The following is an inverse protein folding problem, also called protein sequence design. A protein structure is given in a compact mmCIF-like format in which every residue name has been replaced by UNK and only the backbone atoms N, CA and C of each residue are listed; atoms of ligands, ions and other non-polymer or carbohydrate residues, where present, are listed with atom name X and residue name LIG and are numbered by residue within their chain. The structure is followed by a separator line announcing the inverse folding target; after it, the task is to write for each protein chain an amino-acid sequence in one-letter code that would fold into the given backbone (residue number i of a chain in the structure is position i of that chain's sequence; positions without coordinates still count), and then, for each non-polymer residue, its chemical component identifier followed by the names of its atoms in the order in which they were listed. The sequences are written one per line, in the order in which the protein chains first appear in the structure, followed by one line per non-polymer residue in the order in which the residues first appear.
data_IF_799383216111
#
_entry.id   IF_799383216111
#
_cell.length_a   1.000
_cell.length_b   1.000
_cell.length_c   1.000
_cell.angle_alpha   90.00
_cell.angle_beta   90.00
_cell.angle_gamma   90.00
#
_symmetry.space_group_name_H-M   'P 1'
#
loop_
_entity.id
_entity.type
_entity.pdbx_description
1 polymer ?
#
# COMPACT_ATOMS: atom_id res chain seq x y z
N UNK A 1 -1.42 -12.23 -49.54
CA UNK A 1 -0.93 -11.21 -48.19
C UNK A 1 -1.73 -12.36 -47.25
N UNK A 2 -1.27 -12.71 -46.34
CA UNK A 2 -1.83 -13.46 -45.24
C UNK A 2 -1.78 -12.27 -43.65
N UNK A 3 -3.18 -12.04 -43.46
CA UNK A 3 -3.22 -11.31 -42.49
C UNK A 3 -3.62 -11.98 -40.97
N UNK A 4 -2.44 -12.13 -40.23
CA UNK A 4 -2.36 -12.20 -38.88
C UNK A 4 -3.03 -11.50 -37.78
N UNK A 5 -4.09 -11.82 -37.18
CA UNK A 5 -4.01 -11.24 -36.17
C UNK A 5 -3.43 -12.06 -34.89
N UNK A 6 -2.50 -11.68 -34.36
CA UNK A 6 -1.88 -12.80 -33.28
C UNK A 6 -2.67 -12.63 -32.15
N UNK A 7 -2.68 -13.62 -31.64
CA UNK A 7 -3.39 -14.15 -30.40
C UNK A 7 -2.50 -14.97 -29.77
N UNK A 8 -2.27 -14.36 -28.19
CA UNK A 8 -1.70 -14.71 -27.16
C UNK A 8 -2.19 -15.72 -26.23
N UNK A 9 -2.40 -16.83 -26.45
CA UNK A 9 -2.81 -17.76 -24.68
C UNK A 9 -1.91 -17.14 -23.70
N UNK A 10 -3.19 -17.14 -23.15
CA UNK A 10 -2.69 -16.49 -21.68
C UNK A 10 -2.81 -17.94 -20.70
N UNK A 11 -1.06 -18.09 -19.84
CA UNK A 11 -1.38 -19.22 -18.86
C UNK A 11 -1.07 -18.57 -17.21
N UNK A 12 -1.81 -19.45 -16.56
CA UNK A 12 -1.35 -19.10 -15.17
C UNK A 12 -1.10 -20.28 -14.41
N UNK A 13 0.39 -20.33 -13.50
CA UNK A 13 0.96 -21.82 -13.42
C UNK A 13 0.75 -22.72 -13.80
N UNK A 14 1.19 -22.64 -14.93
CA UNK A 14 0.92 -23.55 -16.15
C UNK A 14 -0.45 -24.04 -16.77
N UNK A 15 -1.50 -23.02 -15.98
CA UNK A 15 -2.93 -23.49 -16.87
C UNK A 15 -3.52 -22.64 -17.50
N UNK A 16 -3.92 -22.95 -19.01
CA UNK A 16 -4.31 -21.74 -20.16
C UNK A 16 -5.67 -21.01 -18.76
N UNK A 17 -5.49 -20.04 -18.99
CA UNK A 17 -7.09 -19.14 -18.29
C UNK A 17 -7.67 -18.61 -19.62
N UNK A 18 -7.12 -18.25 -20.28
CA UNK A 18 -8.09 -17.73 -21.48
C UNK A 18 -7.16 -17.06 -22.73
N UNK A 19 -7.48 -16.31 -23.86
CA UNK A 19 -6.41 -15.73 -24.71
C UNK A 19 -6.82 -14.00 -24.78
N UNK A 20 -5.87 -13.63 -25.14
CA UNK A 20 -5.59 -12.19 -26.05
C UNK A 20 -5.48 -11.65 -27.00
N UNK A 21 -6.08 -10.85 -27.69
CA UNK A 21 -5.59 -10.16 -28.89
C UNK A 21 -4.41 -8.99 -28.68
N UNK A 22 -4.26 -8.30 -27.41
CA UNK A 22 -3.89 -7.50 -27.12
C UNK A 22 -3.06 -7.44 -25.43
N UNK A 23 -1.78 -8.66 -25.81
CA UNK A 23 -0.93 -8.61 -24.69
C UNK A 23 -0.72 -7.27 -24.14
N UNK A 24 -0.09 -6.39 -24.77
CA UNK A 24 0.29 -5.28 -23.88
C UNK A 24 -0.76 -4.19 -23.25
N UNK A 25 -2.04 -4.23 -23.63
CA UNK A 25 -2.59 -3.49 -23.41
C UNK A 25 -3.39 -4.28 -21.79
N UNK A 26 -3.22 -6.23 -21.79
CA UNK A 26 -3.64 -6.93 -20.92
C UNK A 26 -2.60 -6.99 -19.32
N UNK A 27 -1.15 -6.52 -20.18
CA UNK A 27 -0.32 -6.24 -19.31
C UNK A 27 -0.26 -5.29 -18.28
N UNK A 28 -0.66 -3.71 -19.10
CA UNK A 28 -0.13 -2.53 -18.88
C UNK A 28 -1.41 -2.59 -17.61
N UNK A 29 -2.52 -3.10 -17.85
CA UNK A 29 -3.87 -2.89 -16.93
C UNK A 29 -3.21 -3.97 -15.54
N UNK A 30 -2.79 -5.18 -15.74
CA UNK A 30 -2.07 -5.81 -14.20
C UNK A 30 -1.26 -4.99 -13.81
N UNK A 31 -0.31 -4.63 -14.44
CA UNK A 31 0.65 -3.82 -13.96
C UNK A 31 0.38 -2.37 -13.32
N UNK A 32 -1.06 -1.68 -13.38
CA UNK A 32 -1.82 -0.93 -13.64
C UNK A 32 -2.46 -1.13 -11.92
N UNK A 33 -2.88 -2.33 -12.01
CA UNK A 33 -3.50 -2.63 -10.79
C UNK A 33 -2.93 -2.89 -9.43
N UNK A 34 -1.19 -3.11 -9.88
CA UNK A 34 -0.47 -3.57 -8.56
C UNK A 34 0.61 -2.29 -8.17
N UNK A 35 -0.17 -1.13 -8.79
CA UNK A 35 0.58 0.32 -8.78
C UNK A 35 0.11 0.89 -7.45
N UNK A 36 0.63 1.56 -6.65
CA UNK A 36 0.64 2.56 -5.69
C UNK A 36 -0.67 3.17 -6.15
N UNK A 37 -1.47 3.39 -4.91
CA UNK A 37 -2.43 4.28 -5.12
C UNK A 37 -2.72 5.14 -3.72
N UNK A 38 -1.86 6.45 -3.73
CA UNK A 38 -2.02 7.09 -2.22
C UNK A 38 -3.47 7.32 -1.59
N UNK A 39 -4.21 7.75 -2.26
CA UNK A 39 -6.06 7.78 -1.94
C UNK A 39 -6.28 7.02 -1.07
N UNK A 40 -5.91 5.13 -1.48
CA UNK A 40 -6.40 4.71 -0.65
C UNK A 40 -5.15 3.94 0.52
N UNK A 41 -4.32 4.72 0.50
CA UNK A 41 -3.06 4.23 1.24
C UNK A 41 -2.13 2.97 1.07
N UNK A 42 -2.58 2.34 -0.19
CA UNK A 42 -1.94 1.40 -0.86
C UNK A 42 -0.87 1.75 -1.37
N UNK A 43 0.39 0.39 -1.03
CA UNK A 43 1.90 1.25 -1.38
C UNK A 43 1.92 -0.16 -2.84
N UNK A 44 1.47 -0.85 -2.71
CA UNK A 44 1.27 -1.65 -3.65
C UNK A 44 0.07 -3.23 -3.54
N UNK A 45 0.33 -3.62 -4.35
CA UNK A 45 -0.91 -4.68 -4.16
C UNK A 45 0.05 -6.01 -4.98
N UNK A 46 0.44 -7.20 -4.27
CA UNK A 46 0.60 -8.10 -4.83
C UNK A 46 0.08 -9.63 -5.64
N UNK A 47 0.62 -9.66 -6.39
CA UNK A 47 -0.76 -11.06 -7.24
C UNK A 47 0.50 -12.10 -6.90
N UNK A 48 -0.33 -13.25 -6.71
CA UNK A 48 0.59 -14.38 -6.54
C UNK A 48 0.74 -14.74 -7.75
N UNK A 49 0.74 -15.09 -8.64
CA UNK A 49 1.63 -15.00 -9.89
C UNK A 49 1.09 -14.29 -11.03
N UNK A 50 2.44 -14.17 -11.98
CA UNK A 50 2.29 -13.60 -13.24
C UNK A 50 2.02 -14.26 -14.63
N UNK A 51 0.71 -14.14 -15.34
CA UNK A 51 0.97 -14.80 -16.46
C UNK A 51 1.62 -14.92 -17.57
N UNK A 52 1.75 -16.14 -18.31
CA UNK A 52 2.57 -16.15 -19.30
C UNK A 52 1.90 -16.04 -20.35
N UNK A 53 2.99 -15.61 -21.05
CA UNK A 53 2.21 -15.64 -22.86
C UNK A 53 2.54 -16.55 -24.34
N UNK A 54 1.74 -17.70 -24.61
CA UNK A 54 2.68 -18.07 -25.79
C UNK A 54 1.53 -17.17 -27.12
N UNK A 55 2.55 -17.05 -28.00
CA UNK A 55 1.35 -16.46 -29.24
C UNK A 55 0.88 -17.83 -30.35
N UNK A 56 0.08 -17.61 -30.80
CA UNK A 56 -0.72 -18.47 -31.30
C UNK A 56 -1.44 -18.14 -32.82
N UNK A 57 -0.60 -18.17 -33.73
CA UNK A 57 -0.86 -17.44 -35.09
C UNK A 57 -1.98 -18.64 -35.81
N UNK A 58 -2.43 -19.72 -35.62
CA UNK A 58 -3.11 -20.56 -36.57
C UNK A 58 -4.55 -20.72 -35.99
N UNK A 59 -4.71 -19.96 -34.75
CA UNK A 59 -6.14 -20.10 -34.48
C UNK A 59 -7.11 -18.80 -34.59
N UNK A 60 -7.90 -19.29 -35.41
CA UNK A 60 -8.63 -18.31 -35.83
C UNK A 60 -10.21 -18.63 -35.28
N UNK A 61 -10.98 -17.49 -34.80
CA UNK A 61 -12.14 -17.86 -34.27
C UNK A 61 -12.38 -17.97 -32.44
N UNK A 62 -10.92 -17.98 -31.77
CA UNK A 62 -10.85 -17.92 -30.88
C UNK A 62 -11.12 -17.08 -30.28
N UNK A 63 -12.07 -17.02 -28.91
CA UNK A 63 -12.65 -15.78 -28.22
C UNK A 63 -11.83 -15.42 -27.63
N UNK A 64 -11.61 -13.78 -27.19
CA UNK A 64 -10.69 -13.27 -26.36
C UNK A 64 -11.55 -12.86 -25.02
N UNK A 65 -11.09 -12.84 -24.11
CA UNK A 65 -11.67 -12.31 -22.44
C UNK A 65 -10.47 -11.85 -21.75
N UNK A 66 -10.37 -10.64 -22.10
CA UNK A 66 -9.74 -10.05 -21.36
C UNK A 66 -9.65 -9.46 -20.01
N UNK A 67 -11.18 -9.07 -19.78
CA UNK A 67 -11.46 -9.36 -18.08
C UNK A 67 -11.37 -10.29 -17.47
N UNK A 68 -11.87 -11.80 -18.24
CA UNK A 68 -11.82 -12.80 -17.26
C UNK A 68 -10.50 -12.79 -16.95
N UNK A 69 -9.35 -13.22 -18.27
CA UNK A 69 -8.70 -13.31 -17.59
C UNK A 69 -7.61 -12.39 -16.32
N UNK A 70 -8.24 -11.55 -16.44
CA UNK A 70 -7.63 -10.02 -15.80
C UNK A 70 -8.36 -10.50 -14.46
N UNK A 71 -9.62 -10.63 -13.77
CA UNK A 71 -10.13 -11.27 -13.01
C UNK A 71 -9.76 -12.64 -12.07
N UNK A 72 -9.18 -13.56 -13.07
CA UNK A 72 -8.51 -14.72 -12.20
C UNK A 72 -6.91 -14.23 -12.08
N UNK A 73 -6.47 -13.91 -12.50
CA UNK A 73 -4.97 -13.16 -12.45
C UNK A 73 -5.14 -12.44 -10.75
N UNK A 74 -6.04 -11.61 -10.47
CA UNK A 74 -6.30 -10.58 -9.68
C UNK A 74 -6.93 -11.41 -8.53
N UNK A 75 -7.84 -12.14 -8.27
CA UNK A 75 -8.55 -12.94 -7.71
C UNK A 75 -8.02 -13.16 -6.01
N UNK A 76 -6.49 -13.53 -6.02
CA UNK A 76 -6.51 -13.69 -4.65
C UNK A 76 -4.99 -12.61 -4.71
N UNK A 77 -5.05 -11.55 -4.92
CA UNK A 77 -4.47 -10.37 -4.80
C UNK A 77 -4.31 -9.82 -3.41
N UNK A 78 -3.33 -9.34 -3.15
CA UNK A 78 -3.19 -9.06 -1.71
C UNK A 78 -2.62 -7.22 -1.75
N UNK A 79 -3.19 -6.81 -0.97
CA UNK A 79 -2.80 -4.87 -0.94
C UNK A 79 -2.12 -5.04 0.34
N UNK A 80 -1.33 -4.35 0.06
CA UNK A 80 -0.32 -3.76 1.01
C UNK A 80 -0.35 -2.40 1.55
N UNK A 81 -0.90 -2.04 2.44
CA UNK A 81 -1.03 -0.60 2.41
C UNK A 81 0.28 -0.02 3.51
N UNK A 82 0.10 1.60 2.98
CA UNK A 82 1.25 2.44 3.60
C UNK A 82 1.05 3.07 4.69
N UNK A 83 1.60 2.89 5.85
CA UNK A 83 1.38 4.43 6.98
C UNK A 83 2.62 4.28 7.57
N UNK A 84 2.41 5.83 8.41
CA UNK A 84 3.41 5.99 9.42
C UNK A 84 3.46 5.70 10.57
N UNK A 85 4.13 5.46 11.27
CA UNK A 85 3.76 5.48 12.48
C UNK A 85 4.60 6.33 13.50
N UNK A 86 4.05 7.48 14.48
CA UNK A 86 4.47 7.97 15.48
C UNK A 86 5.20 6.95 16.13
N UNK A 87 6.43 6.76 16.92
CA UNK A 87 6.65 6.32 18.23
C UNK A 87 7.38 6.97 19.58
N UNK A 88 7.21 6.36 20.53
CA UNK A 88 7.48 7.31 21.22
C UNK A 88 8.15 5.56 22.47
N UNK A 89 9.80 6.32 22.54
CA UNK A 89 10.47 5.29 23.07
C UNK A 89 10.54 3.91 22.58
N UNK A 90 10.79 4.37 20.81
CA UNK A 90 10.48 2.75 20.65
C UNK A 90 9.32 1.83 20.31
N UNK A 91 7.75 2.60 20.51
CA UNK A 91 6.64 2.01 20.80
C UNK A 91 6.05 3.08 19.87
N UNK A 92 5.27 2.34 19.27
CA UNK A 92 4.19 2.89 18.54
C UNK A 92 3.30 3.35 18.96
N UNK A 93 2.64 4.46 18.67
CA UNK A 93 1.80 4.88 19.31
C UNK A 93 0.11 5.33 18.63
N UNK A 94 0.56 6.42 17.57
CA UNK A 94 -0.40 6.49 16.36
C UNK A 94 0.01 6.27 15.09
N UNK A 95 -1.25 6.24 14.31
CA UNK A 95 -0.61 5.92 12.80
C UNK A 95 -1.06 6.67 11.90
N UNK A 96 -0.58 7.72 11.15
CA UNK A 96 -1.00 8.64 10.18
C UNK A 96 -0.90 8.20 8.84
N UNK A 97 -1.61 8.87 7.75
CA UNK A 97 -1.55 8.31 6.40
C UNK A 97 -0.27 8.89 5.55
N UNK A 98 0.17 9.63 6.18
CA UNK A 98 1.20 10.56 4.80
C UNK A 98 1.78 10.94 6.07
N UNK A 99 3.32 11.02 5.56
CA UNK A 99 4.72 11.51 6.00
C UNK A 99 4.75 12.98 6.10
N UNK A 100 3.85 13.64 5.61
CA UNK A 100 4.08 15.13 6.01
C UNK A 100 3.05 15.08 7.07
N UNK A 101 2.29 14.68 7.43
CA UNK A 101 1.04 14.72 8.87
C UNK A 101 2.02 14.38 10.04
N UNK A 102 2.66 13.17 9.98
CA UNK A 102 3.70 12.91 10.75
C UNK A 102 4.67 13.49 11.18
N UNK A 103 5.24 14.23 10.37
CA UNK A 103 6.30 15.22 10.67
C UNK A 103 5.87 16.67 11.27
N UNK A 104 4.29 16.64 10.97
CA UNK A 104 3.98 17.89 11.57
C UNK A 104 3.19 17.62 13.01
N UNK A 105 3.07 16.53 13.28
CA UNK A 105 3.05 15.99 14.91
C UNK A 105 3.82 16.78 15.82
N UNK A 106 5.38 16.04 14.97
CA UNK A 106 6.61 16.38 15.54
C UNK A 106 6.82 17.61 15.51
N UNK A 107 6.19 18.66 14.76
CA UNK A 107 7.20 19.80 15.02
C UNK A 107 5.93 20.47 15.77
N UNK A 108 4.95 20.26 15.57
CA UNK A 108 3.81 20.62 17.10
C UNK A 108 4.45 20.57 18.17
N UNK A 109 5.02 19.40 18.34
CA UNK A 109 4.94 18.74 20.06
C UNK A 109 6.63 19.90 20.24
N UNK A 110 7.83 19.93 18.92
CA UNK A 110 8.50 20.69 19.47
C UNK A 110 8.38 21.96 19.50
N UNK A 111 7.56 22.65 19.21
CA UNK A 111 7.33 23.96 19.15
C UNK A 111 6.72 24.40 20.97
N UNK A 112 5.76 23.01 21.42
CA UNK A 112 5.27 23.24 22.55
C UNK A 112 6.63 23.00 23.78
N UNK A 113 7.40 22.10 23.46
CA UNK A 113 8.52 21.06 24.33
C UNK A 113 9.61 21.15 23.74
N UNK A 114 10.38 21.87 23.18
CA UNK A 114 11.75 21.47 22.54
C UNK A 114 12.24 20.45 23.27
N UNK A 115 12.38 19.84 24.34
CA UNK A 115 13.01 18.14 24.98
C UNK A 115 12.22 16.75 24.53
N UNK A 116 11.02 17.01 23.54
CA UNK A 116 10.32 16.06 22.98
C UNK A 116 10.97 15.44 22.36
N UNK A 117 11.74 15.82 21.25
CA UNK A 117 12.62 15.74 20.50
C UNK A 117 13.18 14.21 20.27
N UNK A 118 13.97 14.06 21.58
CA UNK A 118 14.73 12.72 21.37
C UNK A 118 14.25 11.31 21.60
N UNK A 119 12.71 11.78 21.99
CA UNK A 119 12.01 10.42 22.58
C UNK A 119 11.20 9.62 21.09
N UNK A 120 11.14 10.80 20.20
CA UNK A 120 9.80 10.66 19.25
C UNK A 120 10.52 10.43 18.03
N UNK A 121 9.72 9.82 16.95
CA UNK A 121 10.19 8.52 15.77
C UNK A 121 8.91 9.00 15.28
N UNK A 122 9.79 8.48 13.32
CA UNK A 122 8.33 8.43 13.04
C UNK A 122 9.20 7.24 12.27
N UNK A 123 8.23 6.17 11.80
CA UNK A 123 8.34 4.32 11.45
C UNK A 123 7.47 4.77 9.53
N UNK A 124 8.42 4.35 9.04
CA UNK A 124 7.60 4.45 7.27
C UNK A 124 7.27 2.33 7.45
N UNK A 125 6.30 1.81 7.22
CA UNK A 125 5.41 0.53 7.51
C UNK A 125 4.86 0.28 6.26
N UNK A 126 4.50 -1.02 6.17
CA UNK A 126 3.61 -1.66 5.26
C UNK A 126 3.04 -2.52 5.84
N UNK A 127 1.62 -2.70 5.53
CA UNK A 127 1.46 -4.14 5.87
C UNK A 127 0.08 -4.51 5.17
N UNK A 128 -0.58 -5.60 5.63
CA UNK A 128 -2.13 -6.08 5.10
C UNK A 128 -3.27 -5.63 5.43
N UNK A 129 -3.05 -5.16 6.61
CA UNK A 129 -4.49 -4.02 7.43
C UNK A 129 -4.43 -2.94 6.75
N UNK A 130 -5.40 -1.98 6.76
CA UNK A 130 -5.31 -0.97 7.05
C UNK A 130 -5.75 -0.39 8.03
N UNK A 131 -4.95 0.19 8.52
CA UNK A 131 -4.66 0.48 10.04
C UNK A 131 -5.74 2.19 10.76
N UNK A 132 -6.50 2.04 11.75
CA UNK A 132 -6.79 3.18 11.81
C UNK A 132 -5.99 4.72 12.08
N UNK A 133 -5.93 5.78 11.05
CA UNK A 133 -5.65 6.84 10.95
C UNK A 133 -5.70 7.80 12.07
N UNK A 134 -5.21 8.48 13.42
CA UNK A 134 -5.36 9.29 13.43
C UNK A 134 -5.08 10.80 13.41
N UNK A 135 -5.78 11.90 13.78
CA UNK A 135 -5.47 13.24 13.31
C UNK A 135 -4.55 13.70 13.95
N UNK A 136 -3.73 14.68 13.31
CA UNK A 136 -2.51 15.29 13.61
C UNK A 136 -2.54 16.28 15.12
N UNK A 137 -4.05 16.90 14.71
CA UNK A 137 -4.48 17.33 16.36
C UNK A 137 -4.50 16.54 17.55
N UNK A 138 -5.28 15.40 17.02
CA UNK A 138 -5.14 14.34 18.08
C UNK A 138 -4.22 13.68 18.55
N UNK A 139 -3.12 13.44 17.66
CA UNK A 139 -1.96 12.73 18.14
C UNK A 139 -0.93 13.75 18.86
N UNK A 140 -0.68 15.48 18.85
CA UNK A 140 0.05 16.55 19.26
C UNK A 140 -0.79 15.92 21.07
N UNK A 141 -2.08 16.26 20.85
CA UNK A 141 -2.74 16.62 22.67
C UNK A 141 -2.33 15.16 23.23
N UNK A 142 -2.71 13.71 22.80
CA UNK A 142 -2.24 12.82 23.69
C UNK A 142 -0.95 13.02 24.12
N UNK A 143 -0.16 12.70 22.88
CA UNK A 143 1.40 12.67 23.05
C UNK A 143 1.99 13.99 24.37
N UNK A 144 1.28 15.51 23.83
CA UNK A 144 1.74 16.51 25.13
C UNK A 144 0.87 15.56 26.52
N UNK A 145 -0.45 15.59 26.65
CA UNK A 145 -0.31 15.43 28.01
C UNK A 145 0.19 14.28 28.69
N UNK A 146 0.58 13.17 27.80
CA UNK A 146 1.67 12.38 28.55
C UNK A 146 2.63 12.63 28.70
N UNK A 147 3.45 13.53 28.49
CA UNK A 147 4.49 14.28 28.79
C UNK A 147 4.47 14.82 30.32
N UNK A 148 3.22 15.56 29.99
CA UNK A 148 3.02 16.61 31.65
C UNK A 148 2.60 15.34 32.62
N UNK A 149 1.82 15.08 32.63
CA UNK A 149 1.15 13.91 34.00
C UNK A 149 2.54 12.85 34.71
N UNK A 150 3.83 12.78 34.30
CA UNK A 150 4.77 12.42 34.35
C UNK A 150 5.63 13.36 35.41
N UNK A 151 6.24 14.51 34.97
CA UNK A 151 6.69 15.42 35.94
C UNK A 151 5.63 15.83 37.00
N UNK A 152 4.55 15.85 37.12
CA UNK A 152 3.73 16.54 37.59
C UNK A 152 3.77 15.39 39.20
N UNK A 153 3.61 13.82 38.83
CA UNK A 153 3.61 12.98 39.45
C UNK A 153 4.47 12.73 40.16
N UNK A 154 5.96 13.68 39.69
CA UNK A 154 7.44 13.24 40.58
C UNK A 154 7.46 14.10 41.62
N UNK A 155 6.71 15.13 41.64
CA UNK A 155 6.85 16.36 42.69
C UNK A 155 5.94 15.58 43.92
N UNK A 156 4.75 14.76 43.50
CA UNK A 156 3.80 14.47 44.81
C UNK A 156 5.21 13.85 45.73
N UNK A 157 6.03 13.58 46.09
CA UNK A 157 6.93 12.90 46.71
C UNK A 157 7.60 13.70 47.37
N UNK A 158 7.92 15.02 47.09
CA UNK A 158 8.67 16.14 47.48
C UNK A 158 8.06 16.36 48.94
#
# INVERSE_FOLDING_TARGET
MLFYNPTYEVSLNGEVIGYTSNKSDLQAKINSYTEEDEEKNIAFIQIDAMPTYRLCLLKKGVETNDEEIFSKITADATPYYKYYAITEDKKEKFYLSSFKDAEEVIDQLEEKDSANQDDLGIVEKYGKELKDFTSVKTCVSKLYEEKIVVPTYTYSYA
#
